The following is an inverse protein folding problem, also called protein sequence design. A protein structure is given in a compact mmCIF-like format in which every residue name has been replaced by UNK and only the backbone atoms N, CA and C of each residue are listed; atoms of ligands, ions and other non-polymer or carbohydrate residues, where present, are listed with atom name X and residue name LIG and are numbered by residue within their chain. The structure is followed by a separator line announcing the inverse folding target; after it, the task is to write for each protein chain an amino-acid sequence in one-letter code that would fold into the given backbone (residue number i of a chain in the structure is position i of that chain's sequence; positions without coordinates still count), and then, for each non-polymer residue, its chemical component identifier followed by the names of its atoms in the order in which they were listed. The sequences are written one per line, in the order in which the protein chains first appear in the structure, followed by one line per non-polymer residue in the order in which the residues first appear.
data_IF_553568915991
#
_entry.id   IF_553568915991
#
_cell.length_a   1.000
_cell.length_b   1.000
_cell.length_c   1.000
_cell.angle_alpha   90.00
_cell.angle_beta   90.00
_cell.angle_gamma   90.00
#
_symmetry.space_group_name_H-M   'P 1'
#
loop_
_entity.id
_entity.type
_entity.pdbx_description
1 polymer ?
#
# COMPACT_ATOMS: atom_id res chain seq x y z
N UNK A 1 0.79 7.12 18.06
CA UNK A 1 1.67 6.59 17.72
C UNK A 1 2.03 7.70 16.96
N UNK A 2 3.59 8.05 17.52
CA UNK A 2 4.07 9.18 16.17
C UNK A 2 5.06 8.28 15.45
N UNK A 3 5.90 9.15 14.44
CA UNK A 3 6.53 8.90 13.68
C UNK A 3 7.73 8.36 14.54
N UNK A 4 8.52 9.37 15.56
CA UNK A 4 9.24 8.49 16.67
C UNK A 4 9.12 7.68 17.61
N UNK A 5 7.95 7.30 17.68
CA UNK A 5 7.52 6.06 18.35
C UNK A 5 7.69 4.92 17.85
N UNK A 6 6.70 4.90 16.73
CA UNK A 6 7.13 4.11 15.48
C UNK A 6 9.20 3.58 15.14
N UNK A 7 9.52 4.54 14.92
CA UNK A 7 11.16 4.54 14.54
C UNK A 7 11.77 3.81 16.09
N UNK A 8 11.36 3.92 17.65
CA UNK A 8 11.55 3.14 18.47
C UNK A 8 11.16 2.02 18.89
N UNK A 9 9.68 1.76 18.47
CA UNK A 9 9.28 0.20 18.16
C UNK A 9 9.59 -0.41 16.80
N UNK A 10 9.83 -0.06 15.97
CA UNK A 10 10.01 -0.79 15.16
C UNK A 10 12.33 -0.73 15.01
N UNK A 11 12.82 -0.22 15.59
CA UNK A 11 14.12 -0.20 15.55
C UNK A 11 14.60 -0.12 14.15
N UNK A 12 15.61 -0.67 14.10
CA UNK A 12 16.59 -0.97 13.14
C UNK A 12 15.96 -0.77 11.17
N UNK A 13 14.76 -1.76 11.34
CA UNK A 13 13.71 -2.07 10.36
C UNK A 13 13.74 -0.99 9.33
N UNK A 14 13.79 0.29 10.32
CA UNK A 14 13.04 1.52 9.64
C UNK A 14 14.28 1.99 8.23
N UNK A 15 15.22 1.29 8.89
CA UNK A 15 16.67 1.89 8.35
C UNK A 15 16.98 0.83 7.10
N UNK A 16 16.32 0.18 6.75
CA UNK A 16 16.72 -0.94 5.39
C UNK A 16 16.21 -0.26 4.47
N UNK A 17 17.09 -1.03 3.29
CA UNK A 17 16.34 -0.35 1.89
C UNK A 17 15.10 -1.26 1.80
N UNK A 18 14.57 -1.75 2.48
CA UNK A 18 13.32 -2.22 1.97
C UNK A 18 12.61 -3.24 3.29
N UNK A 19 11.39 -3.26 2.89
CA UNK A 19 10.43 -3.68 3.63
C UNK A 19 9.63 -5.00 3.09
N UNK A 20 9.46 -6.17 3.81
CA UNK A 20 8.30 -6.56 2.78
C UNK A 20 7.06 -6.92 3.58
N UNK A 21 5.82 -6.14 2.46
CA UNK A 21 4.89 -6.55 2.78
C UNK A 21 3.94 -7.53 2.47
N UNK A 22 3.48 -8.31 3.01
CA UNK A 22 2.40 -9.43 2.91
C UNK A 22 0.98 -8.94 2.65
N UNK A 23 0.59 -9.04 1.57
CA UNK A 23 -0.85 -8.84 1.24
C UNK A 23 -1.18 -9.97 0.85
N UNK A 24 -3.02 -9.53 0.95
CA UNK A 24 -3.85 -10.72 0.81
C UNK A 24 -4.89 -9.89 -0.50
N UNK A 25 -5.37 -10.56 -1.69
CA UNK A 25 -5.61 -10.13 -2.43
C UNK A 25 -6.93 -11.43 -3.09
N UNK A 26 -7.61 -11.33 -4.36
CA UNK A 26 -8.47 -11.51 -4.83
C UNK A 26 -7.70 -12.29 -5.88
N UNK A 27 -8.70 -12.98 -6.52
CA UNK A 27 -7.59 -13.88 -7.84
C UNK A 27 -7.61 -12.99 -8.99
N UNK A 28 -8.66 -12.07 -9.44
CA UNK A 28 -8.62 -11.26 -10.39
C UNK A 28 -7.30 -10.07 -10.05
N UNK A 29 -6.71 -9.38 -8.91
CA UNK A 29 -6.18 -8.66 -8.27
C UNK A 29 -4.39 -9.60 -8.80
N UNK A 30 -4.53 -10.35 -8.35
CA UNK A 30 -3.28 -11.46 -8.45
C UNK A 30 -3.35 -11.91 -9.85
N UNK A 31 -4.25 -12.04 -10.83
CA UNK A 31 -3.69 -12.54 -12.24
C UNK A 31 -3.47 -11.00 -13.04
N UNK A 32 -3.90 -9.63 -12.50
CA UNK A 32 -3.49 -8.70 -13.09
C UNK A 32 -1.77 -8.57 -12.63
N UNK A 33 -1.41 -8.94 -11.74
CA UNK A 33 -0.09 -8.29 -11.11
C UNK A 33 1.07 -9.57 -11.62
N UNK A 34 0.20 -10.91 -11.63
CA UNK A 34 1.54 -11.90 -12.20
C UNK A 34 1.71 -11.79 -13.45
N UNK A 35 0.84 -10.77 -14.84
CA UNK A 35 1.15 -10.79 -16.02
C UNK A 35 2.43 -9.90 -15.75
N UNK A 36 2.71 -8.90 -14.94
CA UNK A 36 3.59 -8.09 -15.01
C UNK A 36 5.05 -9.10 -14.92
N UNK A 37 6.06 -8.50 -15.18
CA UNK A 37 7.39 -9.42 -15.00
C UNK A 37 7.87 -8.95 -13.37
N UNK A 38 8.95 -9.03 -12.91
CA UNK A 38 9.44 -9.12 -11.58
C UNK A 38 9.97 -7.60 -11.34
N UNK A 39 10.59 -6.91 -12.58
CA UNK A 39 10.93 -5.78 -12.48
C UNK A 39 9.92 -4.58 -12.63
N UNK A 40 8.49 -5.05 -13.19
CA UNK A 40 7.29 -3.98 -13.33
C UNK A 40 6.59 -4.41 -12.20
N UNK A 41 6.89 -5.35 -11.29
CA UNK A 41 5.66 -6.19 -9.99
C UNK A 41 6.37 -5.30 -9.28
N UNK A 42 7.97 -5.06 -9.06
CA UNK A 42 8.52 -4.15 -7.98
C UNK A 42 8.35 -2.28 -8.02
N UNK A 43 8.65 -2.35 -9.29
CA UNK A 43 8.23 -0.73 -9.63
C UNK A 43 6.16 -0.33 -9.67
N UNK A 44 5.71 -1.01 -9.72
CA UNK A 44 4.15 -1.02 -9.12
C UNK A 44 4.29 -0.16 -8.26
N UNK A 45 4.15 -0.87 -6.73
CA UNK A 45 4.18 -0.35 -5.74
C UNK A 45 4.99 1.01 -5.44
N UNK A 46 6.13 0.79 -5.84
CA UNK A 46 6.63 2.47 -6.16
C UNK A 46 5.97 3.35 -6.79
N UNK A 47 5.24 3.09 -7.78
CA UNK A 47 4.82 4.10 -8.70
C UNK A 47 3.45 4.65 -7.85
N UNK A 48 2.53 3.85 -7.37
CA UNK A 48 1.70 3.67 -6.72
C UNK A 48 1.53 4.39 -5.74
N UNK A 49 2.77 4.67 -4.75
CA UNK A 49 2.90 4.99 -3.34
C UNK A 49 3.28 6.52 -3.93
N UNK A 50 4.18 6.65 -4.91
CA UNK A 50 4.56 8.34 -5.66
C UNK A 50 3.34 8.83 -6.01
N UNK A 51 2.23 7.93 -6.65
CA UNK A 51 1.10 8.71 -7.26
C UNK A 51 0.31 9.24 -5.87
N UNK A 52 0.10 8.38 -4.87
CA UNK A 52 -0.27 8.61 -3.41
C UNK A 52 -0.39 9.81 -2.91
N UNK A 53 1.21 9.83 -2.89
CA UNK A 53 2.14 11.32 -2.55
C UNK A 53 1.59 12.53 -3.10
N UNK A 54 1.80 12.57 -4.18
CA UNK A 54 1.28 13.39 -5.31
C UNK A 54 0.07 14.27 -5.28
N UNK A 55 -1.29 13.20 -4.85
CA UNK A 55 -2.45 13.30 -4.46
C UNK A 55 -2.62 13.95 -3.34
N UNK A 56 -2.13 13.70 -2.27
CA UNK A 56 -2.02 14.25 -1.01
C UNK A 56 -1.56 15.33 -1.01
N UNK A 57 -0.57 16.21 -1.60
CA UNK A 57 0.08 17.30 -1.66
C UNK A 57 -0.63 18.17 -2.35
N UNK A 58 -1.57 17.98 -3.00
CA UNK A 58 -2.62 18.47 -3.68
C UNK A 58 -4.20 18.89 -2.65
N UNK A 59 -4.38 17.76 -2.11
CA UNK A 59 -5.23 17.66 -1.35
C UNK A 59 -5.11 16.72 -0.01
N UNK A 60 -5.22 17.35 1.00
CA UNK A 60 -4.88 16.43 2.29
C UNK A 60 -5.57 15.52 2.68
N UNK A 61 -7.20 15.88 1.98
CA UNK A 61 -8.18 14.98 2.62
C UNK A 61 -8.46 13.88 1.57
N UNK A 62 -7.46 13.73 0.35
CA UNK A 62 -7.88 12.55 -0.86
C UNK A 62 -7.88 11.54 -0.20
N UNK A 63 -6.78 11.02 0.19
CA UNK A 63 -6.87 9.47 0.99
C UNK A 63 -7.95 9.52 1.96
N UNK A 64 -8.47 10.05 2.47
CA UNK A 64 -9.71 9.78 2.92
C UNK A 64 -10.99 9.88 2.31
N UNK A 65 -10.91 10.84 1.50
CA UNK A 65 -12.49 10.60 0.37
C UNK A 65 -12.13 9.51 -0.69
N UNK A 66 -10.73 8.63 -0.69
CA UNK A 66 -10.45 7.92 -2.16
C UNK A 66 -10.34 6.64 -1.47
N UNK A 67 -9.37 6.18 -0.67
CA UNK A 67 -9.27 5.06 0.09
C UNK A 67 -10.15 4.55 0.89
N UNK A 68 -10.47 3.64 0.32
CA UNK A 68 -11.24 2.99 1.64
C UNK A 68 -10.99 1.39 2.12
N UNK A 69 -11.46 1.08 3.08
CA UNK A 69 -11.34 -0.21 3.46
C UNK A 69 -12.40 -1.22 2.72
N UNK A 70 -11.77 -2.04 2.32
CA UNK A 70 -12.25 -3.19 1.44
C UNK A 70 -12.96 -4.33 2.70
N UNK A 71 -14.16 -4.48 1.88
CA UNK A 71 -15.07 -5.58 2.82
C UNK A 71 -15.24 -6.70 1.39
N UNK A 72 -13.84 -7.28 2.18
CA UNK A 72 -13.96 -8.33 0.49
C UNK A 72 -14.24 -9.74 2.30
N UNK A 73 -14.99 -10.38 1.54
CA UNK A 73 -15.02 -11.87 1.90
C UNK A 73 -13.97 -12.98 1.64
N UNK A 74 -13.59 -13.35 2.78
CA UNK A 74 -12.36 -14.96 2.73
C UNK A 74 -12.39 -15.65 1.70
N UNK A 75 -13.92 -15.76 1.31
CA UNK A 75 -13.70 -16.35 -0.30
C UNK A 75 -13.63 -15.79 -1.52
N UNK A 76 -13.35 -14.51 -0.95
CA UNK A 76 -12.59 -13.84 -2.56
C UNK A 76 -11.27 -12.90 -1.99
N UNK A 77 -10.47 -13.41 -1.39
CA UNK A 77 -9.17 -13.30 -0.60
C UNK A 77 -8.58 -14.29 -0.74
N UNK A 78 -7.98 -14.72 -1.86
CA UNK A 78 -7.33 -16.04 -2.37
C UNK A 78 -6.43 -15.96 -2.23
N UNK A 79 -5.40 -14.87 -2.64
CA UNK A 79 -4.48 -14.90 -3.32
C UNK A 79 -3.23 -14.27 -2.22
N UNK A 80 -2.01 -14.54 -2.34
CA UNK A 80 -0.80 -13.47 -1.55
C UNK A 80 0.06 -13.38 -2.12
N UNK A 81 0.55 -12.16 -2.22
CA UNK A 81 1.41 -10.90 -2.91
C UNK A 81 2.49 -10.64 -2.14
N UNK A 82 3.95 -10.80 -1.84
CA UNK A 82 4.92 -9.68 -1.43
C UNK A 82 5.03 -8.37 -2.10
N UNK A 83 5.31 -7.39 -0.76
CA UNK A 83 5.68 -5.96 -1.79
C UNK A 83 6.57 -5.60 -1.01
N UNK A 84 7.38 -5.47 -2.36
CA UNK A 84 9.10 -4.70 -1.32
C UNK A 84 8.80 -2.80 -1.38
N UNK A 85 9.21 -3.06 -0.11
CA UNK A 85 8.90 -1.15 0.09
C UNK A 85 9.68 -0.61 0.54
N UNK A 86 10.74 0.81 -0.01
CA UNK A 86 11.59 0.99 1.15
C UNK A 86 10.94 1.76 2.41
N UNK A 87 12.25 2.31 3.22
CA UNK A 87 11.93 2.87 4.48
C UNK A 87 11.19 3.63 4.72
N UNK A 88 11.47 4.86 3.76
CA UNK A 88 10.95 6.06 4.34
C UNK A 88 9.13 5.94 3.28
N UNK A 89 9.07 4.66 2.41
CA UNK A 89 8.34 4.77 1.78
C UNK A 89 6.97 4.10 3.04
N UNK A 90 7.71 3.01 3.76
CA UNK A 90 6.47 2.60 5.15
C UNK A 90 6.70 3.77 6.17
N UNK A 91 7.03 4.46 6.41
CA UNK A 91 6.85 5.19 7.32
C UNK A 91 5.69 6.24 6.87
N UNK A 92 5.79 6.71 5.35
CA UNK A 92 4.59 7.54 5.11
C UNK A 92 3.14 6.30 5.17
N UNK A 93 3.24 5.13 4.54
CA UNK A 93 2.25 4.51 4.44
C UNK A 93 1.61 4.40 6.13
N UNK A 94 2.52 4.20 6.93
CA UNK A 94 2.14 3.96 8.25
C UNK A 94 1.17 4.99 8.76
N UNK A 95 2.06 6.51 8.46
CA UNK A 95 1.14 7.26 9.37
C UNK A 95 -0.24 7.69 8.46
N UNK A 96 -0.56 7.29 7.45
CA UNK A 96 -1.41 7.66 6.48
C UNK A 96 -2.56 6.58 7.19
N UNK A 97 -2.24 4.96 7.01
CA UNK A 97 -2.65 3.95 7.53
C UNK A 97 -3.04 4.42 9.05
N UNK A 98 -2.48 4.46 9.82
CA UNK A 98 -2.66 5.57 11.25
C UNK A 98 -4.08 6.03 11.17
N UNK A 99 -4.52 6.94 10.47
CA UNK A 99 -4.82 8.28 10.48
C UNK A 99 -6.39 7.71 9.63
N UNK A 100 -6.29 6.55 9.10
CA UNK A 100 -7.51 6.15 8.47
C UNK A 100 -7.83 4.57 9.67
N UNK A 101 -7.26 4.19 10.44
CA UNK A 101 -7.51 2.98 11.54
C UNK A 101 -6.92 1.78 10.71
N UNK A 102 -6.22 1.62 9.89
CA UNK A 102 -6.11 0.47 9.23
C UNK A 102 -4.39 -0.11 9.57
N UNK A 103 -3.93 -1.66 9.33
CA UNK A 103 -2.90 -1.72 9.54
C UNK A 103 -2.45 -1.12 8.54
N UNK A 104 -0.83 -1.20 8.50
CA UNK A 104 -0.21 -0.76 6.98
C UNK A 104 -0.66 -1.70 6.13
N UNK A 105 -0.77 -2.81 6.08
CA UNK A 105 -0.79 -3.95 5.01
C UNK A 105 -2.26 -3.85 4.74
N UNK A 106 -3.25 -3.49 5.23
CA UNK A 106 -5.03 -3.79 5.03
C UNK A 106 -4.75 -2.14 4.02
N UNK A 107 -4.51 -0.88 4.99
CA UNK A 107 -4.20 0.35 4.22
C UNK A 107 -3.46 0.00 2.55
N UNK A 108 -2.13 -0.52 2.59
CA UNK A 108 -1.63 -0.65 1.15
C UNK A 108 -2.48 -1.55 0.10
N UNK A 109 -2.94 -2.72 1.06
CA UNK A 109 -3.78 -3.35 -0.33
C UNK A 109 -4.73 -2.73 -0.81
N UNK A 110 -5.96 -1.58 -0.02
CA UNK A 110 -6.81 -0.79 -0.18
C UNK A 110 -6.50 0.42 -1.33
N UNK A 111 -4.82 0.63 -0.72
CA UNK A 111 -4.21 1.71 -2.04
C UNK A 111 -4.47 1.40 -2.94
N UNK A 112 -3.33 -0.21 -3.10
CA UNK A 112 -3.55 -1.20 -4.62
C UNK A 112 -4.86 -1.06 -5.27
N UNK A 113 -6.05 -1.78 -4.92
CA UNK A 113 -7.41 -1.37 -5.45
C UNK A 113 -7.77 -0.52 -5.60
N UNK A 114 -7.61 0.77 -5.28
CA UNK A 114 -8.15 1.88 -5.53
C UNK A 114 -7.28 2.57 -6.87
N UNK A 115 -5.66 2.51 -6.87
CA UNK A 115 -4.98 2.84 -7.67
C UNK A 115 -5.27 2.15 -9.44
N UNK A 116 -5.29 0.95 -8.79
CA UNK A 116 -5.87 0.06 -10.51
C UNK A 116 -7.29 0.65 -10.48
N UNK A 117 -8.12 0.99 -9.96
CA UNK A 117 -9.83 1.23 -10.37
C UNK A 117 -9.40 2.13 -11.16
N UNK A 118 -8.93 3.47 -10.47
CA UNK A 118 -8.16 5.19 -11.17
C UNK A 118 -7.37 4.75 -12.37
N UNK A 119 -6.92 4.13 -12.89
CA UNK A 119 -5.93 3.37 -13.62
C UNK A 119 -6.41 3.25 -14.92
N UNK A 120 -7.63 2.38 -14.56
CA UNK A 120 -8.55 1.55 -15.08
C UNK A 120 -9.55 2.56 -16.28
N UNK A 121 -9.45 3.57 -15.26
CA UNK A 121 -11.10 4.44 -15.47
C UNK A 121 -10.79 5.79 -16.26
N UNK A 122 -9.24 5.87 -16.69
CA UNK A 122 -8.81 6.72 -17.50
C UNK A 122 -8.82 6.63 -18.79
#
# INVERSE_FOLDING_TARGET
MTIQEFEIFHGKKLYKSSNNCRLIINRTMFNQLADLNVYERKNIFHKMITFLQEQVSKDHEWIKNNVKELSITNKELNATISASISGDEYKWLFTHAKSCNLSVTKFLTACLYTYFELKNNC
#
